data_IF_555389313280
#
_entry.id   IF_555389313280
#
_cell.length_a   1.000
_cell.length_b   1.000
_cell.length_c   1.000
_cell.angle_alpha   90.00
_cell.angle_beta   90.00
_cell.angle_gamma   90.00
#
_symmetry.space_group_name_H-M   'P 1'
#
loop_
_entity.id
_entity.type
_entity.pdbx_description
1 polymer ?
#
# COMPACT_ATOMS: atom_id res chain seq x y z
N UNK A 1 -12.42 -12.44 -4.44
CA UNK A 1 -13.69 -11.80 -3.98
C UNK A 1 -13.26 -10.07 -3.57
N UNK A 2 -12.09 -9.76 -3.17
CA UNK A 2 -11.95 -8.16 -2.99
C UNK A 2 -11.83 -7.42 -3.86
N UNK A 3 -11.59 -7.92 -5.34
CA UNK A 3 -11.22 -7.38 -6.79
C UNK A 3 -12.85 -6.13 -7.00
N UNK A 4 -14.01 -7.15 -6.77
CA UNK A 4 -15.21 -6.40 -7.07
C UNK A 4 -15.30 -5.38 -5.83
N UNK A 5 -15.28 -5.63 -4.68
CA UNK A 5 -15.00 -4.20 -3.64
C UNK A 5 -13.94 -3.04 -4.29
N UNK A 6 -12.78 -3.16 -5.21
CA UNK A 6 -12.11 -2.91 -5.50
C UNK A 6 -12.64 -1.94 -6.65
N UNK A 7 -13.78 -1.77 -7.10
CA UNK A 7 -14.27 -0.77 -8.39
C UNK A 7 -15.37 0.07 -7.72
N UNK A 8 -15.89 -0.14 -6.32
CA UNK A 8 -17.25 0.50 -5.95
C UNK A 8 -16.76 1.35 -4.81
N UNK A 9 -15.27 1.32 -4.19
CA UNK A 9 -14.92 2.15 -3.62
C UNK A 9 -13.95 3.23 -3.71
N UNK A 10 -14.17 4.50 -4.02
CA UNK A 10 -13.46 5.49 -4.47
C UNK A 10 -12.21 5.95 -3.54
N UNK A 11 -11.77 5.33 -2.51
CA UNK A 11 -10.71 5.24 -2.07
C UNK A 11 -9.48 4.45 -2.21
N UNK A 12 -8.14 4.68 -2.00
CA UNK A 12 -7.07 4.38 -2.16
C UNK A 12 -6.80 3.75 -0.74
N UNK A 13 -7.84 3.63 0.25
CA UNK A 13 -7.86 2.65 1.29
C UNK A 13 -7.87 1.21 1.27
N UNK A 14 -8.67 0.91 -0.15
CA UNK A 14 -8.68 -0.42 -0.15
C UNK A 14 -7.22 -1.07 -0.76
N UNK A 15 -6.78 -0.48 -1.29
CA UNK A 15 -4.76 -0.81 -2.24
C UNK A 15 -4.34 -0.78 -0.89
N UNK A 16 -4.26 0.11 0.28
CA UNK A 16 -3.35 -0.21 1.55
C UNK A 16 -4.29 -1.33 2.24
N UNK A 17 -5.42 -1.94 2.00
CA UNK A 17 -5.96 -3.18 2.98
C UNK A 17 -5.45 -4.44 1.84
N UNK A 18 -5.32 -4.53 0.58
CA UNK A 18 -4.39 -5.13 -0.41
C UNK A 18 -3.14 -5.68 0.15
N UNK A 19 -2.17 -3.99 0.30
CA UNK A 19 -0.91 -3.68 0.66
C UNK A 19 -0.81 -5.19 2.28
N UNK A 20 -1.43 -4.44 3.35
CA UNK A 20 -1.55 -5.35 4.00
C UNK A 20 -1.12 -6.99 4.44
N UNK A 21 -2.39 -7.23 3.08
CA UNK A 21 -2.28 -8.84 2.59
C UNK A 21 -1.15 -9.37 1.95
N UNK A 22 -0.99 -8.35 1.14
CA UNK A 22 0.85 -8.67 0.66
C UNK A 22 1.86 -9.07 1.17
N UNK A 23 1.76 -7.55 2.56
CA UNK A 23 3.03 -8.05 3.71
C UNK A 23 2.54 -9.33 4.52
N UNK A 24 1.39 -9.76 4.95
CA UNK A 24 1.51 -10.61 5.36
C UNK A 24 1.66 -11.95 5.01
N UNK A 25 1.52 -11.90 3.27
CA UNK A 25 2.18 -13.33 2.55
C UNK A 25 3.54 -13.40 2.15
N UNK A 26 4.15 -12.42 2.65
CA UNK A 26 5.82 -12.05 2.17
C UNK A 26 5.62 -11.41 0.63
N UNK A 27 5.00 -11.06 0.30
CA UNK A 27 4.79 -10.62 -1.07
C UNK A 27 4.90 -8.93 -1.18
N UNK A 28 6.57 -8.74 -0.70
CA UNK A 28 6.68 -7.65 -0.26
C UNK A 28 6.62 -6.23 -1.86
N UNK A 29 7.13 -6.62 -2.55
CA UNK A 29 7.12 -6.40 -3.57
C UNK A 29 6.01 -5.84 -4.33
N UNK A 30 4.48 -6.55 -4.40
CA UNK A 30 3.35 -6.20 -4.36
C UNK A 30 2.43 -5.28 -3.26
N UNK A 31 3.02 -5.36 -2.06
CA UNK A 31 2.60 -4.91 -1.36
C UNK A 31 3.31 -2.99 -1.02
N UNK A 32 4.14 -3.48 -1.89
CA UNK A 32 4.77 -1.70 -2.27
C UNK A 32 3.66 -1.46 -3.43
N UNK A 33 3.64 -1.88 -4.42
CA UNK A 33 3.00 -1.53 -5.80
C UNK A 33 1.63 -1.01 -5.28
N UNK A 34 1.37 -1.91 -4.40
CA UNK A 34 -0.43 -1.81 -3.77
C UNK A 34 -0.49 -0.61 -3.23
N UNK A 35 0.38 -0.34 -2.34
CA UNK A 35 0.57 1.31 -1.38
C UNK A 35 1.06 2.18 -2.57
N UNK A 36 1.31 2.68 -3.66
CA UNK A 36 1.97 3.85 -4.49
C UNK A 36 0.90 3.67 -5.20
N UNK A 37 -0.25 3.14 -5.83
CA UNK A 37 -1.17 2.93 -6.29
C UNK A 37 -2.37 3.57 -5.14
N UNK A 38 -2.75 2.95 -3.96
CA UNK A 38 -3.19 3.96 -3.13
C UNK A 38 -2.66 5.66 -2.43
N UNK A 39 -1.81 5.40 -2.32
CA UNK A 39 -1.09 6.99 -2.49
C UNK A 39 -1.42 7.83 -3.84
N UNK A 40 -1.43 7.26 -5.26
CA UNK A 40 -1.77 7.91 -6.16
C UNK A 40 -3.37 8.17 -6.48
N UNK A 41 -3.67 7.48 -5.89
CA UNK A 41 -5.70 7.72 -6.06
C UNK A 41 -5.98 9.18 -5.27
N UNK A 42 -5.07 9.97 -4.19
CA UNK A 42 -5.27 10.76 -3.56
C UNK A 42 -6.42 10.90 -2.28
N UNK A 43 -6.91 9.86 -2.21
CA UNK A 43 -8.41 9.80 -1.58
C UNK A 43 -7.84 8.72 -0.31
N UNK A 44 -6.77 8.68 0.39
CA UNK A 44 -6.74 7.94 1.89
C UNK A 44 -8.05 8.29 2.73
N UNK A 45 -8.68 7.49 3.48
CA UNK A 45 -8.98 7.54 4.89
C UNK A 45 -8.02 7.74 5.83
N UNK A 46 -7.36 7.06 5.39
CA UNK A 46 -5.72 6.88 6.82
C UNK A 46 -4.57 6.95 5.96
N UNK A 47 -4.07 8.67 6.02
CA UNK A 47 -2.91 8.46 5.34
C UNK A 47 -1.77 8.17 6.25
N UNK A 48 -1.76 8.42 7.46
CA UNK A 48 -1.10 8.13 8.37
C UNK A 48 -1.02 6.24 8.44
N UNK A 49 -1.60 5.75 8.61
CA UNK A 49 -1.22 4.06 8.18
C UNK A 49 -1.10 3.93 7.09
N UNK A 50 -1.26 4.30 6.31
CA UNK A 50 -0.65 4.09 4.60
C UNK A 50 0.75 4.83 4.83
N UNK A 51 1.58 5.63 5.25
CA UNK A 51 2.80 5.83 5.80
C UNK A 51 3.12 4.78 6.69
N UNK A 52 2.80 4.42 7.54
CA UNK A 52 3.34 3.11 8.82
C UNK A 52 4.06 1.92 7.81
N UNK A 53 2.67 1.79 7.32
CA UNK A 53 2.77 0.65 6.04
C UNK A 53 4.12 0.37 5.27
N UNK A 54 3.81 1.43 4.61
CA UNK A 54 4.88 1.76 3.10
C UNK A 54 6.47 1.85 3.98
N UNK A 55 6.64 2.30 4.64
CA UNK A 55 7.42 2.40 5.85
C UNK A 55 8.37 0.44 6.31
N UNK A 56 7.38 -0.33 6.72
CA UNK A 56 7.45 -1.85 7.15
C UNK A 56 8.22 -2.51 6.07
N UNK A 57 6.99 -2.02 4.79
CA UNK A 57 7.12 -2.57 3.69
C UNK A 57 8.91 -2.78 2.78
N UNK A 58 9.23 -1.22 3.16
CA UNK A 58 10.56 -0.67 2.84
C UNK A 58 11.98 -1.42 3.68
N UNK A 59 11.40 -1.49 4.71
CA UNK A 59 12.16 -2.02 5.71
C UNK A 59 12.62 -3.14 5.63
N UNK A 60 11.54 -4.30 5.10
CA UNK A 60 11.44 -5.49 5.00
C UNK A 60 11.81 -6.18 2.90
N UNK A 61 11.56 -5.02 3.06
CA UNK A 61 12.61 -5.17 1.23
C UNK A 61 13.89 -4.78 1.45
N UNK A 62 14.43 -4.08 2.32
CA UNK A 62 15.82 -3.58 2.47
C UNK A 62 15.87 -2.40 1.37
N UNK A 63 15.39 -2.02 1.04
CA UNK A 63 14.90 -0.79 0.11
C UNK A 63 14.58 0.70 1.20
N UNK A 64 15.94 0.99 1.37
CA UNK A 64 15.96 2.63 1.90
C UNK A 64 14.83 3.31 0.99
N UNK A 65 13.89 4.59 1.58
CA UNK A 65 13.67 5.19 0.32
C UNK A 65 15.03 6.24 -0.15
N UNK A 66 15.67 5.86 -1.16
CA UNK A 66 16.33 6.32 -1.54
C UNK A 66 16.19 7.00 -2.91
N UNK A 67 15.38 7.85 -3.38
CA UNK A 67 15.10 8.51 -4.39
C UNK A 67 13.78 9.55 -4.45
N UNK A 68 13.88 10.36 -3.48
CA UNK A 68 13.66 11.85 -3.36
C UNK A 68 14.31 12.38 -2.97
N UNK A 69 15.67 12.78 -3.47
CA UNK A 69 16.50 13.77 -3.24
C UNK A 69 16.27 14.75 -4.77
#
# INVERSE_FOLDING_TARGET
MIDLLCRKTSGGDLHISLAERYLANGEWGRARMAIEEGFAKGRLSEPERARRLFRDICARLGVTETSLQ
#
